data_IF_932279796287
#
_entry.id   IF_932279796287
#
_cell.length_a   1.000
_cell.length_b   1.000
_cell.length_c   1.000
_cell.angle_alpha   90.00
_cell.angle_beta   90.00
_cell.angle_gamma   90.00
#
_symmetry.space_group_name_H-M   'P 1'
#
loop_
_entity.id
_entity.type
_entity.pdbx_description
1 polymer ?
#
# COMPACT_ATOMS: atom_id res chain seq x y z
N UNK A 1 -4.60 36.10 63.87
CA UNK A 1 -3.32 35.24 64.18
C UNK A 1 -3.16 33.64 64.22
N UNK A 2 -4.09 33.67 66.14
CA UNK A 2 -3.43 31.92 66.24
C UNK A 2 -4.69 30.84 65.43
N UNK A 3 -6.30 31.69 64.85
CA UNK A 3 -6.84 30.58 64.28
C UNK A 3 -5.96 30.17 62.97
N UNK A 4 -5.71 31.56 62.25
CA UNK A 4 -5.05 30.57 61.03
C UNK A 4 -4.18 30.05 60.70
N UNK A 5 -2.72 29.67 62.16
CA UNK A 5 -2.14 28.94 62.16
C UNK A 5 -2.30 27.50 62.18
N UNK A 6 -3.73 27.22 63.03
CA UNK A 6 -4.43 25.88 63.43
C UNK A 6 -4.87 25.60 62.03
N UNK A 7 -5.49 25.80 61.87
CA UNK A 7 -6.21 25.71 60.37
C UNK A 7 -5.35 25.61 59.44
N UNK A 8 -4.21 25.91 59.40
CA UNK A 8 -3.18 25.64 58.53
C UNK A 8 -2.46 24.06 58.59
N UNK A 9 -2.22 23.98 60.02
CA UNK A 9 -1.99 22.83 60.06
C UNK A 9 -3.11 21.31 59.95
N UNK A 10 -3.70 21.40 60.03
CA UNK A 10 -5.01 20.76 59.69
C UNK A 10 -5.29 20.41 58.68
N UNK A 11 -5.13 20.94 57.55
CA UNK A 11 -4.78 21.09 55.69
C UNK A 11 -3.29 20.15 55.97
N UNK A 12 -2.54 20.87 56.38
CA UNK A 12 -1.26 19.93 56.02
C UNK A 12 -1.46 18.55 56.37
N UNK A 13 -2.35 18.07 57.71
CA UNK A 13 -2.34 17.31 58.41
C UNK A 13 -3.50 15.79 57.30
N UNK A 14 -4.09 16.71 56.77
CA UNK A 14 -5.11 16.40 55.93
C UNK A 14 -4.52 15.90 54.14
N UNK A 15 -3.83 16.14 54.00
CA UNK A 15 -2.45 16.11 53.10
C UNK A 15 -1.78 15.12 52.46
N UNK A 16 -1.56 14.23 54.15
CA UNK A 16 -0.74 13.44 54.28
C UNK A 16 -0.89 11.83 53.27
N UNK A 17 -2.19 11.63 53.45
CA UNK A 17 -2.42 10.29 53.13
C UNK A 17 -1.84 9.85 51.41
N UNK A 18 -0.67 8.99 52.31
CA UNK A 18 0.12 8.07 50.82
C UNK A 18 -0.87 6.56 50.71
N UNK A 19 -1.32 6.75 49.19
CA UNK A 19 -2.16 5.60 48.80
C UNK A 19 -1.09 4.78 48.32
N UNK A 20 -0.75 3.87 49.16
CA UNK A 20 0.27 2.71 48.92
C UNK A 20 -0.40 2.00 47.67
N UNK A 21 -0.38 1.83 46.37
CA UNK A 21 -0.96 0.42 45.61
C UNK A 21 -0.44 -0.39 46.09
N UNK A 22 -1.04 -1.55 46.45
CA UNK A 22 -0.67 -3.08 46.80
C UNK A 22 -1.05 -3.65 45.44
N UNK A 23 -0.24 -4.93 45.01
CA UNK A 23 -0.34 -5.79 44.17
C UNK A 23 -1.37 -6.66 44.07
N UNK A 24 -2.49 -5.93 43.55
CA UNK A 24 -3.81 -7.01 43.04
C UNK A 24 -3.82 -8.39 43.29
N UNK A 25 -4.03 -8.92 44.43
CA UNK A 25 -4.56 -10.11 44.54
C UNK A 25 -5.52 -11.06 44.07
N UNK A 26 -5.54 -12.30 43.74
CA UNK A 26 -6.90 -12.93 42.68
C UNK A 26 -6.88 -14.23 43.73
N UNK A 27 -8.43 -14.23 44.01
CA UNK A 27 -8.72 -15.26 44.76
C UNK A 27 -9.53 -16.43 44.11
N UNK A 28 -9.41 -17.48 44.41
CA UNK A 28 -10.33 -18.93 43.51
C UNK A 28 -10.61 -19.31 44.17
N UNK A 29 -12.23 -19.91 44.16
CA UNK A 29 -12.81 -21.23 45.07
C UNK A 29 -13.83 -21.89 44.05
N UNK A 30 -14.22 -22.74 44.49
CA UNK A 30 -15.76 -23.41 43.98
C UNK A 30 -16.57 -22.79 44.79
N UNK A 31 -17.63 -22.29 44.49
CA UNK A 31 -19.44 -21.80 44.44
C UNK A 31 -20.05 -24.02 45.33
N UNK A 32 -20.74 -23.60 45.57
CA UNK A 32 -21.47 -24.55 45.99
C UNK A 32 -22.33 -25.63 45.10
N UNK A 33 -22.58 -24.88 44.07
CA UNK A 33 -23.18 -25.01 42.45
C UNK A 33 -22.13 -25.67 41.61
N UNK A 34 -20.82 -26.09 42.99
CA UNK A 34 -19.66 -26.48 41.81
C UNK A 34 -18.85 -25.49 40.51
N UNK A 35 -19.64 -24.46 40.45
CA UNK A 35 -18.59 -23.55 39.85
C UNK A 35 -17.29 -22.87 39.99
N UNK A 36 -16.28 -23.20 39.34
CA UNK A 36 -15.38 -22.05 39.93
C UNK A 36 -15.34 -20.84 39.21
N UNK A 37 -15.09 -19.97 40.45
CA UNK A 37 -15.18 -18.61 40.70
C UNK A 37 -13.82 -17.64 40.99
N UNK A 38 -13.40 -16.25 40.65
CA UNK A 38 -12.34 -15.65 40.51
C UNK A 38 -13.15 -14.36 40.84
N UNK A 39 -12.31 -13.79 42.04
CA UNK A 39 -12.44 -12.84 42.83
C UNK A 39 -11.28 -11.32 43.11
N UNK A 40 -11.66 -10.76 43.47
CA UNK A 40 -10.57 -9.78 43.70
C UNK A 40 -10.64 -9.50 45.43
N UNK A 41 -11.56 -9.90 45.75
CA UNK A 41 -11.87 -10.25 47.44
C UNK A 41 -11.54 -11.02 47.79
N UNK A 42 -10.89 -11.62 48.90
CA UNK A 42 -10.61 -12.97 50.05
C UNK A 42 -11.86 -13.62 50.54
N UNK A 43 -11.94 -14.54 50.30
CA UNK A 43 -13.44 -14.63 50.56
C UNK A 43 -12.72 -16.42 51.43
N UNK A 44 -13.69 -16.98 52.48
CA UNK A 44 -13.39 -18.57 53.31
C UNK A 44 -13.07 -19.22 52.43
N UNK A 45 -12.16 -20.31 52.39
CA UNK A 45 -11.96 -21.00 51.86
C UNK A 45 -11.36 -20.63 50.00
N UNK A 46 -10.96 -19.93 49.98
CA UNK A 46 -10.07 -19.86 48.58
C UNK A 46 -9.11 -19.69 48.89
N UNK A 47 -8.15 -19.94 47.20
CA UNK A 47 -6.99 -20.09 47.54
C UNK A 47 -6.06 -18.94 46.56
N UNK A 48 -5.29 -18.09 46.54
CA UNK A 48 -4.53 -17.24 46.19
C UNK A 48 -3.75 -17.75 45.18
N UNK A 49 -4.37 -17.01 43.81
CA UNK A 49 -3.40 -17.41 43.03
C UNK A 49 -2.81 -16.57 41.97
N UNK A 50 -1.43 -17.11 42.23
CA UNK A 50 -0.10 -16.15 41.14
C UNK A 50 -0.34 -16.33 39.76
N UNK A 51 -0.60 -15.28 39.09
CA UNK A 51 -0.36 -15.19 37.39
C UNK A 51 0.82 -14.86 37.08
N UNK A 52 1.08 -15.92 36.14
CA UNK A 52 2.62 -16.55 35.42
C UNK A 52 2.42 -15.47 34.08
N UNK A 53 3.42 -14.39 34.63
CA UNK A 53 3.78 -13.39 32.84
C UNK A 53 2.99 -13.41 31.38
N UNK A 54 2.16 -12.71 30.71
CA UNK A 54 2.04 -12.97 29.42
C UNK A 54 2.74 -13.40 28.57
N UNK A 55 2.62 -14.56 27.80
CA UNK A 55 3.60 -15.06 26.64
C UNK A 55 3.61 -13.76 25.77
N UNK A 56 4.90 -12.84 25.45
CA UNK A 56 4.71 -11.97 24.82
C UNK A 56 6.26 -13.04 23.71
N UNK A 57 5.62 -12.28 21.91
CA UNK A 57 6.56 -12.69 21.45
C UNK A 57 8.44 -12.00 21.08
N UNK A 58 9.45 -12.58 20.70
CA UNK A 58 9.99 -11.48 20.79
C UNK A 58 10.56 -10.59 19.43
N UNK A 59 10.59 -9.41 19.44
CA UNK A 59 10.63 -8.29 18.55
C UNK A 59 11.76 -9.27 17.35
N UNK A 60 12.04 -9.06 16.05
CA UNK A 60 12.67 -9.24 14.98
C UNK A 60 13.77 -8.20 14.72
N UNK A 61 15.32 -8.63 14.93
CA UNK A 61 16.21 -7.82 14.96
C UNK A 61 16.74 -7.41 13.24
N UNK A 62 16.80 -6.14 13.13
CA UNK A 62 16.62 -5.96 11.70
C UNK A 62 17.89 -4.59 11.49
N UNK A 63 18.72 -5.27 12.52
CA UNK A 63 19.98 -4.03 12.17
C UNK A 63 21.19 -4.50 10.83
N UNK A 64 20.62 -5.36 10.15
CA UNK A 64 21.33 -5.39 8.78
C UNK A 64 20.35 -5.10 7.63
N UNK A 65 19.46 -4.16 7.68
CA UNK A 65 18.66 -3.13 6.58
C UNK A 65 20.06 -2.20 6.36
N UNK A 66 20.07 -2.38 5.13
CA UNK A 66 21.20 -1.54 4.16
C UNK A 66 20.05 -0.29 4.49
N UNK A 67 19.92 0.65 5.14
CA UNK A 67 19.48 2.10 5.07
C UNK A 67 19.77 3.19 4.16
N UNK A 68 20.87 3.07 3.37
CA UNK A 68 21.25 3.98 2.41
C UNK A 68 20.12 4.11 1.29
N UNK A 69 20.01 5.50 1.49
CA UNK A 69 18.25 5.99 0.46
C UNK A 69 19.47 5.80 -1.36
N UNK A 70 19.19 4.32 -1.71
CA UNK A 70 19.55 4.97 -3.34
C UNK A 70 18.54 6.02 -3.97
N UNK A 71 19.35 6.79 -4.51
CA UNK A 71 19.00 8.02 -4.88
C UNK A 71 18.57 7.75 -6.56
N UNK A 72 17.35 7.19 -6.96
CA UNK A 72 16.95 7.28 -8.07
C UNK A 72 16.75 8.17 -8.98
N UNK A 73 18.01 8.79 -9.72
CA UNK A 73 18.16 9.76 -10.78
C UNK A 73 16.80 9.26 -11.63
N UNK A 74 16.28 10.42 -11.53
CA UNK A 74 15.31 11.05 -12.79
C UNK A 74 15.47 10.88 -14.36
N UNK A 75 16.11 10.25 -14.46
CA UNK A 75 16.53 9.55 -16.27
C UNK A 75 15.35 8.17 -16.27
N UNK A 76 14.27 9.05 -16.98
CA UNK A 76 13.33 7.98 -17.15
C UNK A 76 13.81 7.56 -18.32
N UNK A 77 13.24 6.12 -19.01
CA UNK A 77 13.57 5.14 -19.75
C UNK A 77 11.80 4.64 -20.27
N UNK A 78 11.65 4.66 -21.53
CA UNK A 78 10.39 4.38 -21.88
C UNK A 78 10.47 3.01 -22.99
N UNK A 79 9.61 1.93 -22.82
CA UNK A 79 10.47 0.85 -23.62
C UNK A 79 8.56 0.25 -23.91
N UNK A 80 8.30 -0.32 -25.31
CA UNK A 80 7.20 -0.84 -25.70
C UNK A 80 8.08 -2.44 -25.72
N UNK A 81 7.12 -3.03 -24.86
CA UNK A 81 7.34 -4.50 -24.33
C UNK A 81 6.61 -5.32 -25.54
N UNK A 82 4.98 -4.53 -25.82
CA UNK A 82 4.21 -6.15 -26.70
C UNK A 82 3.29 -4.49 -27.37
N UNK A 83 3.23 -4.41 -29.04
CA UNK A 83 3.88 -5.90 -29.77
C UNK A 83 5.71 -5.79 -29.98
N UNK A 84 6.17 -6.61 -30.79
CA UNK A 84 7.56 -6.53 -30.47
C UNK A 84 7.47 -5.77 -32.16
N UNK A 85 8.72 -5.11 -32.20
CA UNK A 85 8.88 -5.14 -33.59
C UNK A 85 9.16 -5.63 -34.88
N UNK A 86 7.63 -4.78 -35.84
CA UNK A 86 7.68 -5.75 -36.91
C UNK A 86 7.09 -6.87 -36.49
N UNK A 87 6.00 -6.81 -35.85
CA UNK A 87 4.81 -8.03 -35.16
C UNK A 87 3.55 -8.07 -35.83
N UNK A 88 3.16 -9.26 -36.02
CA UNK A 88 2.13 -9.46 -37.01
C UNK A 88 1.08 -9.82 -35.87
N UNK A 89 -0.02 -8.75 -35.81
CA UNK A 89 -1.21 -9.14 -34.76
C UNK A 89 -2.34 -9.65 -35.26
N UNK A 90 -2.95 -10.56 -35.41
CA UNK A 90 -3.63 -11.40 -36.16
C UNK A 90 -5.57 -11.48 -35.00
N UNK A 91 -5.89 -10.21 -35.55
CA UNK A 91 -7.87 -10.22 -34.72
C UNK A 91 -8.24 -9.70 -35.57
N UNK A 92 -9.14 -10.52 -35.90
CA UNK A 92 -10.68 -9.82 -37.14
C UNK A 92 -11.62 -8.66 -36.49
N UNK A 93 -11.42 -8.56 -35.08
CA UNK A 93 -11.83 -7.18 -34.44
C UNK A 93 -11.39 -5.72 -34.62
N UNK A 94 -10.00 -5.78 -35.32
CA UNK A 94 -8.91 -5.23 -34.61
C UNK A 94 -8.28 -4.48 -33.36
N UNK A 95 -8.48 -5.65 -32.84
CA UNK A 95 -7.85 -5.00 -31.65
C UNK A 95 -6.47 -5.52 -31.03
N UNK A 96 -5.47 -4.80 -30.62
CA UNK A 96 -4.08 -4.83 -30.36
C UNK A 96 -4.03 -4.61 -28.79
N UNK A 97 -3.02 -5.43 -28.12
CA UNK A 97 -2.71 -5.20 -26.73
C UNK A 97 -1.20 -4.53 -26.88
N UNK A 98 -1.04 -3.32 -25.93
CA UNK A 98 0.60 -2.63 -25.57
C UNK A 98 0.50 -2.56 -24.80
N UNK A 99 1.78 -3.21 -24.55
CA UNK A 99 2.33 -3.11 -22.99
C UNK A 99 3.64 -2.78 -23.40
N UNK A 100 4.00 -1.74 -22.43
CA UNK A 100 5.54 -0.90 -21.93
C UNK A 100 5.89 -0.89 -20.75
N UNK A 101 6.98 -0.90 -20.45
CA UNK A 101 7.42 -0.71 -19.42
C UNK A 101 8.41 0.92 -19.11
N UNK A 102 8.65 1.31 -18.05
CA UNK A 102 9.16 2.48 -17.81
C UNK A 102 10.00 2.10 -16.37
N UNK A 103 11.47 2.45 -16.80
CA UNK A 103 12.67 2.36 -15.86
C UNK A 103 13.12 4.20 -15.61
N UNK A 104 13.49 4.33 -14.47
CA UNK A 104 12.84 3.68 -13.09
C UNK A 104 11.18 3.78 -12.71
N UNK A 105 10.46 3.09 -11.74
CA UNK A 105 9.20 3.24 -11.58
C UNK A 105 8.48 4.65 -11.59
N UNK A 106 7.62 4.86 -12.31
CA UNK A 106 7.10 6.07 -12.23
C UNK A 106 6.40 6.27 -10.87
N UNK A 107 6.73 7.42 -10.40
CA UNK A 107 6.10 8.21 -9.71
C UNK A 107 4.72 8.82 -9.63
N UNK A 108 3.80 8.47 -8.54
CA UNK A 108 3.14 9.59 -8.52
C UNK A 108 2.75 10.54 -9.35
N UNK A 109 2.08 11.34 -10.24
CA UNK A 109 1.38 12.05 -11.00
C UNK A 109 2.35 12.37 -12.61
N UNK A 110 2.97 11.07 -13.11
CA UNK A 110 3.43 10.79 -14.11
C UNK A 110 2.29 10.29 -14.91
N UNK A 111 2.41 10.76 -16.07
CA UNK A 111 0.93 10.08 -17.15
C UNK A 111 2.17 9.44 -18.09
N UNK A 112 1.29 8.62 -19.24
CA UNK A 112 1.69 7.98 -20.29
C UNK A 112 0.90 8.56 -21.50
N UNK A 113 1.13 8.97 -22.57
CA UNK A 113 0.48 9.00 -23.88
C UNK A 113 1.06 8.05 -24.89
N UNK A 114 -0.43 7.04 -25.50
CA UNK A 114 0.15 6.00 -26.44
C UNK A 114 -0.23 7.39 -27.47
N UNK A 115 0.67 6.74 -29.09
CA UNK A 115 0.39 7.03 -29.60
C UNK A 115 0.21 6.51 -31.04
N UNK A 116 -0.41 6.32 -32.16
CA UNK A 116 -0.87 5.37 -32.73
C UNK A 116 -0.82 6.06 -34.31
N UNK A 117 0.11 5.88 -35.49
CA UNK A 117 0.48 6.89 -36.39
C UNK A 117 0.36 8.31 -36.36
N UNK A 118 0.81 8.61 -35.38
CA UNK A 118 1.60 9.81 -35.41
C UNK A 118 0.33 10.61 -34.40
N UNK A 119 -0.74 10.39 -34.02
CA UNK A 119 -1.97 10.69 -33.24
C UNK A 119 -2.31 10.46 -31.75
N UNK A 120 -2.23 11.16 -30.75
CA UNK A 120 -2.44 10.56 -29.76
C UNK A 120 -3.83 9.73 -29.66
N UNK A 121 -3.49 8.17 -29.27
CA UNK A 121 -4.80 7.70 -28.64
C UNK A 121 -5.38 7.87 -27.28
N UNK A 122 -6.39 8.11 -26.80
CA UNK A 122 -6.61 8.61 -25.89
C UNK A 122 -6.49 9.53 -24.91
N UNK A 123 -6.86 10.17 -23.40
CA UNK A 123 -6.25 11.19 -22.70
C UNK A 123 -4.67 10.13 -22.46
N UNK A 124 -3.76 10.80 -21.77
CA UNK A 124 -2.82 10.60 -20.44
C UNK A 124 -3.57 9.98 -19.46
N UNK A 125 -2.49 8.65 -19.53
CA UNK A 125 -3.09 7.57 -18.49
C UNK A 125 -1.99 7.27 -17.27
N UNK A 126 -1.93 6.61 -16.07
CA UNK A 126 -1.09 6.71 -15.20
C UNK A 126 -0.59 5.21 -15.06
N UNK A 127 -0.84 4.41 -16.10
CA UNK A 127 -0.56 3.14 -16.71
C UNK A 127 0.06 2.98 -18.09
N UNK A 128 0.98 2.25 -18.41
CA UNK A 128 1.84 1.83 -20.09
C UNK A 128 0.98 0.14 -20.83
N UNK A 129 -0.40 0.21 -20.30
CA UNK A 129 -0.84 -0.66 -21.15
C UNK A 129 -2.08 -0.29 -21.29
N UNK A 130 -2.28 -0.65 -23.16
CA UNK A 130 -3.62 0.35 -23.69
C UNK A 130 -3.65 -0.99 -24.13
N UNK A 131 -5.19 -0.49 -24.81
CA UNK A 131 -5.87 -1.45 -26.06
C UNK A 131 -6.35 -0.39 -27.05
N UNK A 132 -5.84 -1.17 -28.53
CA UNK A 132 -6.42 -0.62 -29.47
C UNK A 132 -7.48 -0.98 -30.09
N UNK A 133 -8.45 -0.40 -30.54
CA UNK A 133 -9.53 -1.55 -31.17
C UNK A 133 -10.05 -0.56 -32.35
N UNK A 134 -10.91 -1.66 -33.55
CA UNK A 134 -11.05 -1.31 -34.61
C UNK A 134 -9.86 -0.90 -35.61
N UNK A 135 -8.92 -0.99 -34.85
CA UNK A 135 -7.37 -0.94 -36.06
C UNK A 135 -7.47 -1.32 -37.38
N UNK A 136 -7.22 -0.95 -38.31
CA UNK A 136 -7.50 -1.23 -39.63
C UNK A 136 -6.65 -2.14 -40.10
N UNK A 137 -6.11 -3.21 -41.32
CA UNK A 137 -5.01 -4.22 -41.63
C UNK A 137 -4.40 -3.13 -42.31
N UNK A 138 -2.90 -3.69 -42.09
CA UNK A 138 -2.07 -3.15 -42.75
C UNK A 138 -1.14 -2.70 -41.88
N UNK A 139 0.37 -1.97 -42.17
CA UNK A 139 1.12 -1.21 -41.03
C UNK A 139 0.61 -0.23 -40.30
N UNK A 140 1.33 -0.39 -39.12
CA UNK A 140 1.03 0.68 -37.90
C UNK A 140 1.95 1.03 -36.92
N UNK A 141 2.55 2.24 -36.79
CA UNK A 141 3.47 2.81 -36.29
C UNK A 141 2.51 3.33 -34.90
N UNK A 142 3.50 2.35 -33.38
CA UNK A 142 3.34 3.38 -31.83
C UNK A 142 4.09 3.76 -31.32
N UNK A 143 3.94 4.58 -30.61
CA UNK A 143 5.04 5.33 -29.90
C UNK A 143 4.28 6.00 -28.15
N UNK A 144 5.41 5.48 -27.54
CA UNK A 144 4.88 6.06 -26.12
C UNK A 144 5.89 7.33 -25.74
N UNK A 145 4.84 8.44 -25.05
CA UNK A 145 5.54 9.45 -24.63
C UNK A 145 4.98 9.53 -22.78
N UNK A 146 6.50 9.38 -22.00
CA UNK A 146 6.24 9.74 -20.99
C UNK A 146 6.02 11.17 -20.17
N UNK A 147 4.79 12.06 -20.07
CA UNK A 147 4.67 13.34 -19.48
C UNK A 147 4.56 13.67 -17.93
N UNK A 148 5.11 14.42 -17.26
CA UNK A 148 5.46 15.05 -15.92
C UNK A 148 3.72 15.85 -15.57
N UNK A 149 3.65 15.85 -14.14
CA UNK A 149 2.44 16.68 -13.57
C UNK A 149 1.86 18.25 -14.31
N UNK A 150 3.05 18.59 -15.42
CA UNK A 150 2.70 19.85 -15.95
C UNK A 150 1.96 19.48 -17.59
N UNK A 151 2.49 18.34 -18.21
CA UNK A 151 2.04 17.71 -19.44
C UNK A 151 3.60 17.76 -20.13
N UNK A 152 4.43 18.21 -19.67
CA UNK A 152 5.76 18.30 -20.89
C UNK A 152 6.43 16.76 -20.93
N UNK A 153 6.79 16.36 -21.86
CA UNK A 153 7.39 15.44 -22.15
C UNK A 153 8.34 14.92 -21.42
N UNK A 154 8.99 14.22 -20.54
CA UNK A 154 10.26 13.72 -20.06
C UNK A 154 10.89 12.57 -20.40
N UNK A 155 10.30 11.50 -21.01
CA UNK A 155 11.18 9.97 -22.01
C UNK A 155 10.20 10.15 -22.58
N UNK A 156 10.75 9.28 -24.01
CA UNK A 156 9.98 8.30 -25.25
C UNK A 156 10.81 7.61 -25.62
N UNK A 157 9.50 6.23 -25.92
CA UNK A 157 10.25 5.17 -26.56
C UNK A 157 10.47 5.15 -27.67
N UNK A 158 11.24 4.29 -28.11
CA UNK A 158 11.22 3.94 -29.91
C UNK A 158 9.86 3.81 -30.90
N UNK A 159 9.79 4.37 -31.67
CA UNK A 159 9.15 3.68 -32.42
C UNK A 159 8.67 2.51 -32.51
N UNK A 160 7.53 1.76 -32.56
CA UNK A 160 7.32 0.61 -32.90
C UNK A 160 6.36 0.21 -34.25
N UNK A 161 7.00 -0.18 -35.43
CA UNK A 161 5.86 -0.92 -36.33
C UNK A 161 5.52 -2.23 -36.22
N UNK A 162 4.50 -2.39 -36.42
CA UNK A 162 3.68 -3.54 -36.39
C UNK A 162 2.40 -3.67 -37.49
N UNK A 163 2.53 -4.65 -37.79
CA UNK A 163 1.25 -5.12 -39.13
C UNK A 163 0.13 -6.02 -38.57
N UNK A 164 -1.19 -5.27 -38.98
CA UNK A 164 -2.58 -6.01 -38.39
C UNK A 164 -3.22 -6.63 -39.93
N UNK A 165 -2.98 -7.66 -39.39
CA UNK A 165 -4.35 -8.82 -39.94
C UNK A 165 -5.19 -8.99 -40.02
N UNK A 166 -6.23 -8.81 -40.45
CA UNK A 166 -7.52 -8.87 -40.32
C UNK A 166 -8.83 -9.41 -41.28
N UNK A 167 -9.48 -10.96 -41.46
CA UNK A 167 -10.06 -11.54 -42.19
C UNK A 167 -11.10 -10.17 -42.60
N UNK A 168 -11.26 -10.40 -44.47
CA UNK A 168 -12.98 -9.27 -44.72
C UNK A 168 -13.36 -10.24 -44.89
N UNK A 169 -14.73 -10.26 -44.31
CA UNK A 169 -15.91 -10.65 -44.75
C UNK A 169 -16.55 -10.45 -45.99
N UNK A 170 -16.39 -10.55 -46.98
CA UNK A 170 -17.03 -10.06 -48.59
C UNK A 170 -18.15 -10.84 -48.43
N UNK A 171 -18.88 -10.10 -47.85
CA UNK A 171 -20.60 -10.38 -48.04
C UNK A 171 -20.81 -9.70 -49.62
N UNK A 172 -20.66 -11.16 -50.32
CA UNK A 172 -21.80 -10.33 -51.52
C UNK A 172 -23.23 -10.36 -51.86
N UNK A 173 -23.93 -9.81 -51.94
CA UNK A 173 -25.47 -9.57 -51.97
C UNK A 173 -25.25 -9.78 -53.24
#
# INVERSE_FOLDING_TARGET
>A
MRYSLLLLTLIITLLSCNTFATATKIYVWRSDDGILVFSDSPQAGAEEVEIKKPNTASSIDTSMLDLTPKIIKDDYQVEINQPKQNATVRDNTGSVYIAGSIKPIFKQGLAIQLFLDGKPHQPPQSHSMFVLRNIDRGEHIIKMQLLNDKGKIIASSKPITFYMHRASVNNAN
#
